data_IF_578452172769
#
_entry.id   IF_578452172769
#
_cell.length_a   1.000
_cell.length_b   1.000
_cell.length_c   1.000
_cell.angle_alpha   90.00
_cell.angle_beta   90.00
_cell.angle_gamma   90.00
#
_symmetry.space_group_name_H-M   'P 1'
#
loop_
_entity.id
_entity.type
_entity.pdbx_description
1 polymer ?
#
# COMPACT_ATOMS: atom_id res chain seq x y z
N UNK A 1 2.71 10.19 -14.40
CA UNK A 1 3.75 8.61 -14.13
C UNK A 1 4.31 8.15 -14.53
N UNK A 2 5.30 7.13 -14.03
CA UNK A 2 6.02 6.07 -14.80
C UNK A 2 5.76 4.56 -13.83
N UNK A 3 5.62 3.76 -14.59
CA UNK A 3 5.42 2.60 -14.23
C UNK A 3 6.39 1.37 -14.48
N UNK A 4 7.04 0.44 -13.96
CA UNK A 4 7.88 -1.13 -14.64
C UNK A 4 6.78 -1.81 -15.70
N UNK A 5 6.94 -3.13 -15.71
CA UNK A 5 6.14 -3.90 -16.71
C UNK A 5 5.44 -4.66 -15.95
N UNK A 6 4.95 -4.43 -14.11
CA UNK A 6 4.22 -5.07 -13.52
C UNK A 6 3.27 -3.84 -12.61
N UNK A 7 3.27 -2.72 -13.27
CA UNK A 7 2.58 -1.74 -13.28
C UNK A 7 2.68 -0.71 -11.55
N UNK A 8 3.85 -1.38 -11.39
CA UNK A 8 4.87 -0.75 -9.92
C UNK A 8 5.00 0.72 -10.20
N UNK A 9 4.42 1.77 -9.27
CA UNK A 9 5.05 2.76 -9.55
C UNK A 9 6.32 3.39 -9.48
N UNK A 10 7.33 4.09 -10.44
CA UNK A 10 8.55 4.23 -10.04
C UNK A 10 9.00 4.67 -9.28
N UNK A 11 8.59 5.94 -9.46
CA UNK A 11 8.65 6.77 -8.57
C UNK A 11 7.48 7.89 -8.50
N UNK A 12 7.36 8.98 -7.42
CA UNK A 12 6.36 10.07 -7.40
C UNK A 12 7.01 11.36 -6.86
N UNK A 13 7.69 12.28 -7.66
CA UNK A 13 7.89 13.89 -6.87
C UNK A 13 6.89 14.95 -6.98
N UNK A 14 7.82 16.14 -6.14
CA UNK A 14 6.80 17.17 -5.57
C UNK A 14 7.66 17.76 -6.65
N UNK A 15 7.88 19.00 -7.45
CA UNK A 15 9.05 19.48 -7.86
C UNK A 15 10.24 18.96 -7.67
N UNK A 16 11.29 18.15 -7.10
CA UNK A 16 12.64 18.21 -6.73
C UNK A 16 12.46 17.56 -6.23
N UNK A 17 11.51 17.31 -4.92
CA UNK A 17 11.74 16.34 -3.40
C UNK A 17 11.04 14.94 -4.34
N UNK A 18 12.10 14.00 -3.93
CA UNK A 18 11.56 12.82 -4.02
C UNK A 18 10.34 12.63 -2.74
N UNK A 19 8.87 12.58 -2.87
CA UNK A 19 8.21 11.95 -1.81
C UNK A 19 8.26 10.45 -1.88
N UNK A 20 7.81 9.90 -3.41
CA UNK A 20 8.40 8.43 -3.23
C UNK A 20 9.55 8.05 -3.58
N UNK A 21 10.33 7.45 -2.46
CA UNK A 21 11.43 7.02 -3.00
C UNK A 21 12.31 5.74 -4.22
N UNK A 22 12.89 6.33 -5.54
CA UNK A 22 12.82 5.42 -6.29
C UNK A 22 12.98 4.18 -6.16
N UNK A 23 12.31 3.24 -6.99
CA UNK A 23 12.28 2.11 -7.72
C UNK A 23 13.65 1.55 -8.05
N UNK A 24 14.50 0.53 -7.04
CA UNK A 24 15.98 0.03 -7.36
C UNK A 24 15.81 -1.15 -7.59
N UNK A 25 16.74 -1.88 -7.98
CA UNK A 25 16.96 -3.50 -7.32
C UNK A 25 17.67 -3.86 -5.87
N UNK A 26 17.30 -4.93 -5.44
CA UNK A 26 18.40 -4.63 -4.32
C UNK A 26 19.28 -6.27 -4.83
N UNK A 27 20.68 -5.81 -3.74
CA UNK A 27 21.61 -6.78 -3.86
C UNK A 27 20.92 -8.18 -3.58
N UNK A 28 21.54 -9.39 -4.02
CA UNK A 28 20.79 -10.87 -3.66
C UNK A 28 19.33 -10.65 -3.85
N UNK A 29 18.26 -9.84 -4.64
CA UNK A 29 17.65 -10.27 -5.60
C UNK A 29 16.20 -9.27 -4.96
N UNK A 30 15.21 -9.03 -5.55
CA UNK A 30 14.11 -8.06 -5.24
C UNK A 30 14.04 -6.37 -5.96
N UNK A 31 13.20 -6.02 -5.25
CA UNK A 31 13.14 -4.70 -5.45
C UNK A 31 12.96 -3.61 -3.86
N UNK A 32 13.12 -2.24 -4.08
CA UNK A 32 12.71 -1.20 -3.17
C UNK A 32 12.34 -0.47 -3.86
N UNK A 33 11.87 0.41 -2.60
CA UNK A 33 11.32 2.06 -3.61
C UNK A 33 9.63 2.03 -4.25
N UNK A 34 9.33 2.99 -5.17
CA UNK A 34 8.20 2.75 -5.49
C UNK A 34 6.79 2.63 -5.04
N UNK A 35 5.73 2.35 -5.61
CA UNK A 35 4.67 2.24 -5.01
C UNK A 35 4.16 0.46 -5.78
N UNK A 36 3.62 -0.34 -4.91
CA UNK A 36 2.86 -1.54 -5.46
C UNK A 36 2.17 -2.24 -4.33
N UNK A 37 0.67 -3.07 -4.79
CA UNK A 37 -0.61 -3.51 -4.07
C UNK A 37 0.23 -4.80 -4.06
N UNK A 38 0.22 -5.26 -2.50
CA UNK A 38 -0.17 -6.51 -2.40
C UNK A 38 -1.69 -7.44 -2.65
N UNK A 39 -1.37 -7.59 -3.44
CA UNK A 39 -2.69 -8.87 -3.48
C UNK A 39 -2.35 -10.29 -4.36
N UNK A 40 -3.20 -10.81 -3.81
CA UNK A 40 -3.88 -11.04 -2.95
C UNK A 40 -4.12 -10.81 -1.39
N UNK A 41 -2.88 -11.04 -1.12
CA UNK A 41 -2.42 -10.87 0.70
C UNK A 41 -1.31 -9.66 0.56
N UNK A 42 -1.33 -9.28 2.13
CA UNK A 42 -0.17 -8.81 2.53
C UNK A 42 0.08 -9.56 3.35
N UNK A 43 1.61 -9.44 3.43
CA UNK A 43 2.70 -10.07 4.30
C UNK A 43 2.51 -11.62 3.89
N UNK A 44 3.33 -12.59 4.29
CA UNK A 44 2.97 -13.97 4.47
C UNK A 44 2.11 -14.89 5.61
N UNK A 45 1.13 -15.43 4.67
CA UNK A 45 0.31 -15.66 5.50
C UNK A 45 -0.23 -17.30 5.05
N UNK A 46 0.56 -18.41 5.59
CA UNK A 46 -0.01 -19.45 4.83
C UNK A 46 -0.71 -20.20 5.67
N UNK A 47 -1.84 -21.12 5.94
CA UNK A 47 -2.43 -21.22 4.33
C UNK A 47 -3.81 -19.99 4.27
N UNK A 48 -4.24 -19.62 3.07
CA UNK A 48 -4.14 -20.14 1.78
C UNK A 48 -3.40 -19.79 0.96
N UNK A 49 -2.53 -18.98 1.47
CA UNK A 49 -1.85 -18.11 0.35
C UNK A 49 -0.19 -18.98 0.63
N UNK A 50 0.38 -18.19 0.03
CA UNK A 50 2.01 -18.88 -0.26
C UNK A 50 3.31 -17.58 -0.72
N UNK A 51 2.39 -16.84 -1.40
CA UNK A 51 3.42 -15.66 -1.72
C UNK A 51 3.28 -14.69 -0.80
N UNK A 52 4.28 -14.32 0.06
CA UNK A 52 4.28 -13.06 0.14
C UNK A 52 4.40 -11.45 -0.60
N UNK A 53 3.15 -11.03 -0.18
CA UNK A 53 3.21 -9.95 -0.81
C UNK A 53 1.88 -10.11 -1.71
N UNK A 54 1.24 -11.33 -1.99
CA UNK A 54 0.96 -11.94 -3.35
C UNK A 54 1.84 -11.90 -4.52
N UNK A 55 0.78 -11.62 -5.91
CA UNK A 55 0.92 -12.43 -7.13
C UNK A 55 0.98 -11.65 -7.78
N UNK A 56 0.34 -9.59 -7.29
CA UNK A 56 0.38 -8.55 -7.90
C UNK A 56 1.50 -7.89 -8.41
N UNK A 57 2.59 -7.90 -7.56
CA UNK A 57 3.61 -7.41 -7.76
C UNK A 57 4.19 -7.66 -8.87
N UNK A 58 4.66 -8.95 -8.89
CA UNK A 58 5.02 -9.61 -9.70
C UNK A 58 4.63 -10.14 -11.59
N UNK A 59 3.10 -10.12 -11.40
CA UNK A 59 2.44 -10.19 -12.40
C UNK A 59 2.36 -8.91 -13.74
N UNK A 60 3.03 -9.33 -15.15
CA UNK A 60 3.08 -8.14 -15.61
C UNK A 60 1.83 -7.86 -16.15
N UNK A 61 2.07 -6.51 -16.28
CA UNK A 61 0.56 -5.80 -16.84
C UNK A 61 1.06 -5.33 -18.23
N UNK A 62 0.40 -4.37 -19.07
CA UNK A 62 0.09 -3.14 -20.18
C UNK A 62 0.70 -1.84 -19.16
N UNK A 63 1.36 -1.08 -19.41
CA UNK A 63 1.63 -0.14 -19.06
C UNK A 63 0.34 1.60 -19.41
N UNK A 64 -0.68 0.65 -19.90
CA UNK A 64 -1.69 1.52 -20.04
C UNK A 64 -2.67 1.73 -19.27
N UNK A 65 -2.76 2.69 -18.11
CA UNK A 65 -3.90 2.41 -17.39
C UNK A 65 -5.17 2.54 -17.67
N UNK A 66 -5.98 2.44 -17.07
CA UNK A 66 -6.31 1.42 -15.68
C UNK A 66 -5.22 0.13 -16.10
N UNK A 67 -4.70 -0.21 -15.17
CA UNK A 67 -4.02 -1.84 -15.15
C UNK A 67 -4.91 -2.89 -14.98
N UNK A 68 -4.75 -3.99 -15.56
CA UNK A 68 -5.91 -5.05 -15.50
C UNK A 68 -4.83 -6.23 -15.08
N UNK A 69 -5.30 -7.22 -14.74
CA UNK A 69 -4.42 -7.98 -14.60
C UNK A 69 -5.33 -9.43 -13.49
N UNK A 70 -5.44 -10.62 -14.32
CA UNK A 70 -6.22 -11.68 -13.81
C UNK A 70 -5.42 -12.43 -12.52
N UNK A 71 -5.16 -12.92 -11.66
CA UNK A 71 -4.96 -13.08 -10.84
C UNK A 71 -5.26 -14.80 -10.38
N UNK A 72 -4.74 -15.78 -10.14
CA UNK A 72 -5.26 -17.18 -10.06
C UNK A 72 -4.46 -18.15 -9.13
N UNK A 73 -5.10 -18.27 -7.69
CA UNK A 73 -4.34 -19.63 -7.17
C UNK A 73 -4.12 -21.11 -7.84
N UNK A 74 -3.20 -21.52 -7.72
CA UNK A 74 -2.75 -22.55 -7.67
C UNK A 74 -3.55 -23.50 -6.93
N UNK A 75 -3.44 -24.72 -7.29
CA UNK A 75 -4.27 -26.47 -6.68
C UNK A 75 -3.88 -26.25 -5.10
N UNK A 76 -2.40 -25.69 -4.90
CA UNK A 76 -1.71 -26.04 -3.24
C UNK A 76 -2.06 -24.50 -2.51
N UNK A 77 -2.77 -23.66 -3.11
CA UNK A 77 -2.95 -22.08 -2.48
C UNK A 77 -4.67 -22.10 -2.79
N UNK A 78 -5.38 -22.64 -2.40
CA UNK A 78 -6.56 -22.15 -3.04
C UNK A 78 -7.25 -21.14 -2.11
N UNK A 79 -6.67 -19.90 -2.88
CA UNK A 79 -7.48 -18.11 -1.83
C UNK A 79 -8.19 -17.94 -3.02
N UNK A 80 -8.39 -19.24 -4.37
CA UNK A 80 -9.28 -18.32 -5.24
C UNK A 80 -9.02 -17.74 -6.48
N UNK A 81 -9.64 -16.49 -7.52
CA UNK A 81 -9.58 -16.27 -8.62
C UNK A 81 -9.86 -14.90 -8.80
N UNK A 82 -8.80 -13.50 -8.88
CA UNK A 82 -9.60 -12.45 -9.20
C UNK A 82 -9.63 -11.57 -10.30
N UNK A 83 -9.55 -11.03 -10.53
CA UNK A 83 -9.68 -9.89 -11.56
C UNK A 83 -9.27 -8.82 -10.98
N UNK A 84 -8.10 -7.91 -11.56
CA UNK A 84 -7.98 -6.29 -10.86
C UNK A 84 -7.79 -5.51 -11.65
N UNK A 85 -8.56 -4.36 -11.04
CA UNK A 85 -8.17 -3.29 -12.34
C UNK A 85 -7.90 -2.04 -11.27
N UNK A 86 -6.84 -1.72 -11.74
CA UNK A 86 -6.06 -0.42 -11.16
C UNK A 86 -5.76 1.31 -12.22
N UNK A 87 -6.30 2.14 -11.63
CA UNK A 87 -6.40 3.50 -12.05
C UNK A 87 -5.14 4.45 -10.42
N UNK A 88 -4.63 5.00 -11.63
CA UNK A 88 -3.75 5.83 -11.18
C UNK A 88 -4.51 7.67 -11.73
N UNK A 89 -4.13 8.26 -10.34
CA UNK A 89 -4.40 9.83 -10.81
C UNK A 89 -3.38 10.87 -9.84
N UNK A 90 -2.85 11.63 -10.84
CA UNK A 90 -2.21 12.94 -9.89
C UNK A 90 -2.97 14.38 -10.60
N UNK A 91 -2.99 14.76 -9.08
CA UNK A 91 -3.72 16.30 -9.20
C UNK A 91 -2.15 17.25 -8.50
N UNK A 92 -1.81 18.04 -9.30
CA UNK A 92 -1.14 19.19 -9.06
C UNK A 92 -1.31 20.41 -8.56
N UNK A 93 -0.87 21.13 -8.07
CA UNK A 93 -1.22 22.36 -7.01
C UNK A 93 0.43 23.08 -6.72
N UNK A 94 0.30 24.30 -6.60
CA UNK A 94 1.42 25.13 -6.22
C UNK A 94 1.94 24.16 -4.07
N UNK A 95 3.34 23.72 -4.55
CA UNK A 95 3.57 23.18 -3.31
C UNK A 95 2.89 22.10 -3.23
N UNK A 96 1.83 21.18 -4.09
CA UNK A 96 1.09 20.40 -3.34
C UNK A 96 1.11 19.26 -4.61
N UNK A 97 1.02 18.13 -4.63
CA UNK A 97 0.36 17.17 -4.90
C UNK A 97 -0.20 15.87 -4.43
N UNK A 98 -1.32 15.66 -5.22
CA UNK A 98 -2.02 14.41 -4.60
C UNK A 98 -2.06 13.28 -5.88
N UNK A 99 -2.00 12.07 -5.21
CA UNK A 99 -1.90 10.56 -5.79
C UNK A 99 -3.28 9.97 -5.74
N UNK A 100 -4.06 9.57 -6.28
CA UNK A 100 -5.02 8.68 -6.29
C UNK A 100 -5.41 7.35 -6.74
N UNK A 101 -4.96 6.46 -6.11
CA UNK A 101 -5.32 5.28 -6.78
C UNK A 101 -6.26 4.21 -6.38
N UNK A 102 -6.86 4.03 -7.20
CA UNK A 102 -8.80 3.68 -7.54
C UNK A 102 -8.24 2.42 -7.64
N UNK A 103 -8.49 0.84 -6.59
CA UNK A 103 -8.32 -0.56 -7.02
C UNK A 103 -9.62 -1.54 -6.83
N UNK A 104 -10.26 -2.28 -7.77
CA UNK A 104 -11.17 -2.93 -7.66
C UNK A 104 -10.70 -4.20 -7.96
N UNK A 105 -11.03 -5.18 -6.93
CA UNK A 105 -10.73 -6.67 -6.91
C UNK A 105 -11.96 -7.46 -6.54
N UNK A 106 -12.28 -7.97 -7.76
CA UNK A 106 -13.50 -9.22 -8.17
C UNK A 106 -13.14 -10.44 -8.34
N UNK A 107 -13.66 -10.97 -7.48
CA UNK A 107 -14.07 -12.72 -7.46
C UNK A 107 -14.32 -13.14 -8.72
N UNK A 108 -13.56 -13.90 -9.44
CA UNK A 108 -14.11 -14.78 -10.76
C UNK A 108 -14.29 -15.98 -9.96
N UNK A 109 -13.81 -16.79 -9.54
CA UNK A 109 -13.98 -18.14 -8.77
C UNK A 109 -15.07 -18.16 -7.74
N UNK A 110 -15.78 -18.74 -7.32
CA UNK A 110 -16.97 -19.44 -6.29
C UNK A 110 -16.95 -18.51 -4.94
N UNK A 111 -15.62 -18.60 -5.08
CA UNK A 111 -14.91 -17.95 -3.58
C UNK A 111 -13.51 -17.34 -4.36
N UNK A 112 -12.73 -15.81 -3.21
CA UNK A 112 -11.28 -15.44 -3.53
C UNK A 112 -11.25 -14.68 -2.08
N UNK A 113 -10.58 -15.34 -1.46
CA UNK A 113 -9.52 -14.98 0.01
C UNK A 113 -9.00 -13.47 -0.08
N UNK A 114 -8.96 -12.31 0.11
CA UNK A 114 -8.40 -11.27 -0.12
C UNK A 114 -8.03 -10.47 1.07
N UNK A 115 -6.93 -10.41 1.45
CA UNK A 115 -6.04 -9.67 2.79
C UNK A 115 -4.80 -8.02 1.94
N UNK A 116 -5.80 -7.33 1.30
CA UNK A 116 -4.65 -6.55 0.32
C UNK A 116 -3.93 -5.21 0.97
N UNK A 117 -2.91 -5.03 0.59
CA UNK A 117 -2.62 -3.82 1.13
C UNK A 117 -1.55 -2.69 0.19
N UNK A 118 -1.49 -1.61 0.37
CA UNK A 118 -1.34 -1.06 -0.52
C UNK A 118 0.64 -0.59 -0.09
N UNK A 119 1.90 -0.51 -0.77
CA UNK A 119 3.25 -1.06 -0.07
C UNK A 119 3.96 0.30 -0.67
N UNK A 120 3.72 1.96 -0.57
CA UNK A 120 4.44 3.07 -0.76
C UNK A 120 5.88 3.18 -0.24
N UNK A 121 6.83 2.77 -0.19
CA UNK A 121 7.98 3.79 -0.05
C UNK A 121 8.13 5.12 -0.01
N UNK A 122 8.17 5.71 0.85
CA UNK A 122 8.62 6.95 1.42
C UNK A 122 9.81 7.83 1.62
N UNK A 123 10.55 8.38 0.93
CA UNK A 123 11.36 9.20 1.10
C UNK A 123 11.91 10.03 2.20
N UNK A 124 13.08 10.22 3.20
CA UNK A 124 12.94 10.41 5.01
C UNK A 124 14.13 11.19 5.01
N UNK A 125 13.44 11.98 5.69
CA UNK A 125 14.94 12.27 6.64
C UNK A 125 15.27 12.47 7.69
N UNK A 126 16.23 13.05 8.43
CA UNK A 126 17.00 12.18 9.46
C UNK A 126 16.09 12.75 10.88
N UNK A 127 15.36 13.59 10.96
CA UNK A 127 14.41 14.30 11.77
C UNK A 127 12.41 13.47 11.37
N UNK A 128 12.36 12.87 10.37
CA UNK A 128 10.90 12.38 10.18
C UNK A 128 10.44 11.74 11.00
N UNK A 129 9.17 11.31 10.97
CA UNK A 129 7.97 10.80 12.25
C UNK A 129 6.99 10.76 11.33
N UNK A 130 6.20 9.95 12.10
CA UNK A 130 4.92 9.19 11.45
C UNK A 130 3.94 9.54 12.71
N UNK A 131 2.82 10.49 12.64
CA UNK A 131 1.75 10.43 13.38
C UNK A 131 0.61 9.51 12.83
N UNK A 132 0.53 8.40 13.81
CA UNK A 132 -1.09 7.53 13.35
C UNK A 132 -1.96 7.72 14.86
N UNK A 133 -2.79 8.25 14.67
CA UNK A 133 -3.69 8.50 15.47
C UNK A 133 -2.83 9.74 16.96
N UNK A 134 -3.22 9.11 17.97
CA UNK A 134 -2.41 9.89 19.39
C UNK A 134 -0.51 8.89 19.38
N UNK A 135 -0.26 8.01 18.37
CA UNK A 135 0.82 7.58 18.21
C UNK A 135 1.83 8.40 17.58
N UNK A 136 2.83 8.67 18.02
CA UNK A 136 4.44 9.24 17.53
C UNK A 136 5.32 7.96 16.94
N UNK A 137 5.40 7.96 16.09
CA UNK A 137 6.59 6.65 15.73
C UNK A 137 7.62 7.72 14.63
N UNK A 138 8.93 8.05 15.83
CA UNK A 138 10.03 8.61 15.13
C UNK A 138 10.57 7.56 14.74
N UNK A 139 10.99 7.84 12.47
CA UNK A 139 11.63 7.02 12.01
C UNK A 139 13.27 6.57 12.17
N UNK A 140 13.82 6.89 13.00
CA UNK A 140 15.09 7.04 13.12
C UNK A 140 15.49 5.56 14.16
N UNK A 141 14.11 5.70 15.20
CA UNK A 141 14.17 4.74 16.17
C UNK A 141 13.32 3.19 15.78
N UNK A 142 13.18 3.00 15.06
CA UNK A 142 12.36 1.75 13.82
C UNK A 142 13.24 0.91 13.73
N UNK A 143 12.88 -0.45 14.80
CA UNK A 143 13.65 -1.76 14.29
C UNK A 143 13.94 -2.05 12.97
N UNK A 144 15.27 -2.44 12.86
CA UNK A 144 15.30 -2.95 11.19
C UNK A 144 14.62 -3.86 10.77
N UNK A 145 14.14 -3.81 9.09
CA UNK A 145 13.44 -5.13 8.46
C UNK A 145 12.08 -5.32 9.58
N UNK A 146 11.74 -5.10 10.24
CA UNK A 146 10.83 -5.55 11.62
C UNK A 146 9.28 -4.67 11.29
N UNK A 147 8.47 -5.41 11.22
CA UNK A 147 7.03 -4.75 10.67
C UNK A 147 6.48 -4.23 12.07
N UNK A 148 6.05 -2.67 11.99
CA UNK A 148 5.23 -2.42 13.25
C UNK A 148 3.79 -2.63 12.77
N UNK A 149 2.79 -2.37 13.68
CA UNK A 149 1.56 -2.48 13.14
C UNK A 149 1.64 -1.68 14.44
N UNK A 150 0.21 -1.02 13.38
CA UNK A 150 -0.82 0.26 14.34
C UNK A 150 -2.24 0.19 14.07
N UNK A 151 -3.06 -0.07 14.78
CA UNK A 151 -4.36 -0.63 14.55
C UNK A 151 -5.00 0.46 14.14
N UNK A 152 -5.96 1.19 13.01
CA UNK A 152 -6.68 2.14 12.60
C UNK A 152 -7.86 2.12 13.80
N UNK A 153 -8.37 3.60 14.80
CA UNK A 153 -9.24 3.49 15.16
C UNK A 153 -10.45 3.61 14.64
N UNK A 154 -10.47 4.10 12.88
CA UNK A 154 -11.56 4.20 12.29
C UNK A 154 -11.58 4.11 10.84
N UNK A 155 -12.40 3.62 9.48
CA UNK A 155 -12.17 3.30 8.71
C UNK A 155 -11.43 4.68 8.07
N UNK A 156 -11.56 5.63 8.02
CA UNK A 156 -10.81 6.79 7.62
C UNK A 156 -9.41 7.62 8.48
N UNK A 157 -9.46 6.73 9.13
CA UNK A 157 -8.29 7.40 9.87
C UNK A 157 -7.24 7.22 8.60
N UNK A 158 -6.61 8.57 8.96
CA UNK A 158 -5.89 9.15 8.05
C UNK A 158 -4.08 9.06 9.14
N UNK A 159 -3.20 8.63 7.75
CA UNK A 159 -1.55 8.68 8.66
C UNK A 159 -0.94 9.83 7.99
N UNK A 160 -0.29 10.82 8.84
CA UNK A 160 0.78 11.96 8.54
C UNK A 160 2.52 11.75 8.40
N UNK A 161 2.86 11.37 7.39
CA UNK A 161 4.42 11.69 7.35
C UNK A 161 4.82 13.04 7.42
N UNK A 162 5.51 13.49 8.63
CA UNK A 162 6.69 14.89 8.05
C UNK A 162 7.74 14.46 8.04
N UNK A 163 8.99 15.36 7.51
CA UNK A 163 10.10 15.28 7.05
C UNK A 163 10.34 16.58 7.16
N UNK A 164 11.90 17.02 6.88
CA UNK A 164 12.35 18.03 6.66
C UNK A 164 11.84 18.95 5.22
N UNK A 165 11.75 18.42 4.28
CA UNK A 165 11.23 19.12 2.80
C UNK A 165 9.66 19.39 2.88
N UNK A 166 8.81 17.93 3.26
CA UNK A 166 7.53 17.99 3.06
C UNK A 166 6.81 17.42 4.12
N UNK A 167 5.16 17.25 4.08
CA UNK A 167 4.22 16.84 4.79
C UNK A 167 3.22 15.66 3.66
N UNK A 168 3.09 14.25 4.40
CA UNK A 168 2.25 13.78 3.12
C UNK A 168 1.44 13.11 4.77
N UNK A 169 -0.15 13.42 3.76
CA UNK A 169 -1.26 12.29 4.07
C UNK A 169 -1.49 11.09 3.19
N UNK A 170 -1.86 9.93 4.33
CA UNK A 170 -2.43 9.01 3.84
C UNK A 170 -3.36 8.22 4.27
N UNK A 171 -4.42 8.44 3.53
CA UNK A 171 -6.06 7.85 4.10
C UNK A 171 -6.27 6.52 3.02
N UNK A 172 -7.47 6.22 3.25
CA UNK A 172 -7.72 4.33 2.58
C UNK A 172 -9.42 4.76 2.83
N UNK A 173 -10.48 4.76 1.44
CA UNK A 173 -11.56 4.46 1.31
C UNK A 173 -11.62 3.43 1.02
N UNK A 174 -12.59 2.22 1.80
CA UNK A 174 -13.24 1.27 0.97
C UNK A 174 -14.82 1.27 0.80
N UNK A 175 -15.30 0.39 -0.01
CA UNK A 175 -16.45 -0.32 -0.44
C UNK A 175 -16.30 -1.21 -0.84
N UNK A 176 -17.43 -2.05 -0.30
CA UNK A 176 -18.06 -1.95 0.48
C UNK A 176 -17.91 -1.93 1.90
N UNK A 177 -18.53 -1.00 2.26
CA UNK A 177 -18.26 -0.99 4.00
C UNK A 177 -19.14 -1.82 5.08
N UNK A 178 -18.39 -2.82 5.43
CA UNK A 178 -18.66 -3.92 6.52
C UNK A 178 -18.87 -3.93 7.83
N UNK A 179 -19.12 -3.91 8.87
CA UNK A 179 -19.30 -3.42 10.52
C UNK A 179 -17.86 -3.90 10.70
N UNK A 180 -17.54 -5.29 10.18
CA UNK A 180 -16.14 -6.12 10.45
C UNK A 180 -14.97 -5.90 9.65
N UNK A 181 -14.71 -5.00 9.26
CA UNK A 181 -13.60 -4.23 8.50
C UNK A 181 -12.89 -3.46 9.40
N UNK A 182 -11.45 -4.07 9.07
CA UNK A 182 -10.11 -3.04 9.81
C UNK A 182 -9.36 -2.56 8.68
N UNK A 183 -8.41 -1.58 9.27
CA UNK A 183 -7.44 -1.33 8.67
C UNK A 183 -6.60 -1.26 9.91
N UNK A 184 -4.92 -2.03 9.39
CA UNK A 184 -3.73 -1.75 10.08
C UNK A 184 -2.85 -0.79 9.42
N UNK A 185 -2.13 -0.18 9.74
CA UNK A 185 -0.88 0.74 8.65
C UNK A 185 0.19 -0.34 9.48
N UNK A 186 0.59 -0.79 8.68
CA UNK A 186 2.36 -1.62 8.50
C UNK A 186 3.55 -0.42 8.14
N UNK A 187 4.31 -0.06 9.59
CA UNK A 187 5.42 0.57 9.07
C UNK A 187 6.70 -0.18 9.35
N UNK A 188 7.35 -0.14 8.44
CA UNK A 188 8.44 -1.03 8.26
C UNK A 188 9.79 0.09 7.41
N UNK A 189 10.87 -0.34 7.74
CA UNK A 189 11.95 0.29 6.91
C UNK A 189 13.40 -0.62 6.99
N UNK A 190 14.08 -1.20 5.74
CA UNK A 190 15.22 -2.00 6.28
C UNK A 190 16.28 -0.74 6.20
N UNK A 191 15.72 0.81 6.12
CA UNK A 191 17.00 1.47 5.39
C UNK A 191 15.86 3.29 5.59
N UNK A 192 16.15 3.06 7.33
CA UNK A 192 15.45 3.92 7.59
C UNK A 192 15.98 5.32 7.52
N UNK A 193 17.22 5.60 6.92
CA UNK A 193 17.98 6.87 5.61
C UNK A 193 17.31 7.76 5.31
N UNK A 194 16.71 6.61 4.42
CA UNK A 194 16.33 6.62 2.91
C UNK A 194 15.02 6.49 2.85
N UNK A 195 14.24 5.56 3.46
CA UNK A 195 12.98 5.54 3.08
C UNK A 195 11.60 4.48 4.77
N UNK A 196 10.78 5.21 4.50
CA UNK A 196 9.89 4.28 5.27
C UNK A 196 8.50 3.77 4.70
N UNK A 197 8.01 2.69 4.77
CA UNK A 197 6.89 1.93 3.91
C UNK A 197 5.73 2.42 5.36
N UNK A 198 4.87 2.86 4.57
CA UNK A 198 3.38 3.42 5.23
C UNK A 198 2.62 2.50 4.33
N UNK A 199 1.88 1.53 5.32
CA UNK A 199 1.10 0.45 4.83
C UNK A 199 -0.25 -0.18 5.18
N UNK A 200 -1.40 0.66 4.59
CA UNK A 200 -2.55 0.73 4.84
C UNK A 200 -2.91 -0.76 4.64
N UNK A 201 -3.41 -1.62 5.49
CA UNK A 201 -3.86 -3.31 5.15
C UNK A 201 -5.13 -3.54 5.15
N UNK A 202 -5.67 -4.25 4.76
CA UNK A 202 -7.81 -4.09 4.77
C UNK A 202 -7.79 -5.27 4.84
N UNK A 203 -8.93 -5.80 6.13
CA UNK A 203 -9.16 -6.97 5.96
C UNK A 203 -10.70 -7.10 7.06
N UNK A 204 -10.79 -8.27 7.81
CA UNK A 204 -11.68 -8.14 8.04
C UNK A 204 -11.09 -8.21 9.64
N UNK A 205 -11.52 -7.70 11.23
CA UNK A 205 -11.30 -7.78 12.43
C UNK A 205 -10.11 -8.56 12.58
N UNK A 206 -8.98 -8.22 13.57
CA UNK A 206 -7.53 -8.55 13.78
C UNK A 206 -7.35 -10.19 14.17
N UNK A 207 -6.55 -10.23 13.45
CA UNK A 207 -5.54 -12.09 13.10
C UNK A 207 -4.79 -11.92 14.08
N UNK A 208 -4.58 -13.03 14.47
CA UNK A 208 -3.62 -13.14 15.84
C UNK A 208 -2.28 -12.84 15.51
N UNK A 209 -1.97 -12.54 14.12
CA UNK A 209 -0.58 -11.97 13.64
C UNK A 209 -0.37 -10.60 13.59
N UNK A 210 -1.67 -9.97 14.28
CA UNK A 210 -1.97 -8.77 14.70
C UNK A 210 -2.38 -7.74 13.41
N UNK A 211 -2.68 -8.63 11.91
CA UNK A 211 -3.33 -8.29 11.00
C UNK A 211 -4.25 -8.13 10.76
N UNK A 212 -5.13 -7.70 9.95
CA UNK A 212 -6.24 -7.98 9.41
C UNK A 212 -6.79 -9.27 8.79
N UNK A 213 -7.94 -10.18 9.45
CA UNK A 213 -8.03 -11.29 8.98
C UNK A 213 -8.14 -11.28 6.97
N UNK A 214 -8.19 -12.43 6.74
CA UNK A 214 -8.69 -12.13 5.12
C UNK A 214 -10.48 -11.93 5.09
N UNK A 215 -10.61 -11.42 4.02
CA UNK A 215 -11.91 -11.02 3.58
C UNK A 215 -12.58 -12.33 2.59
N UNK A 216 -13.49 -12.86 2.72
CA UNK A 216 -14.37 -13.80 1.35
C UNK A 216 -15.05 -12.90 0.46
N UNK A 217 -14.52 -12.88 -0.67
CA UNK A 217 -15.36 -12.33 -1.59
C UNK A 217 -15.82 -13.60 -2.34
N UNK A 218 -17.06 -13.37 -2.54
CA UNK A 218 -18.17 -14.46 -3.74
C UNK A 218 -17.89 -14.24 -4.90
N UNK A 219 -18.32 -15.10 -5.66
CA UNK A 219 -18.36 -14.62 -7.04
C UNK A 219 -19.01 -13.10 -7.77
N UNK A 220 -18.13 -12.93 -8.44
CA UNK A 220 -18.92 -11.50 -8.71
C UNK A 220 -18.67 -10.45 -8.44
N UNK A 221 -18.59 -10.75 -6.40
CA UNK A 221 -18.09 -9.43 -5.65
C UNK A 221 -17.39 -8.68 -5.78
N UNK A 222 -17.11 -7.21 -5.36
CA UNK A 222 -16.21 -6.54 -5.79
C UNK A 222 -15.64 -6.12 -4.42
N UNK A 223 -14.43 -5.58 -3.81
CA UNK A 223 -13.75 -4.81 -3.46
C UNK A 223 -13.23 -3.27 -3.68
N UNK A 224 -13.80 -2.03 -3.43
CA UNK A 224 -13.05 -0.86 -4.18
C UNK A 224 -11.95 -0.36 -3.02
N UNK A 225 -10.81 -0.16 -3.14
CA UNK A 225 -10.00 0.77 -2.49
C UNK A 225 -9.51 1.94 -3.16
N UNK A 226 -9.97 2.55 -2.59
CA UNK A 226 -9.04 3.94 -2.52
C UNK A 226 -8.07 4.69 -2.06
N UNK A 227 -6.70 4.81 -2.75
CA UNK A 227 -5.56 5.01 -1.55
C UNK A 227 -5.66 6.31 -2.14
N UNK A 228 -5.15 7.56 -1.02
CA UNK A 228 -4.57 9.07 -1.88
C UNK A 228 -3.65 9.00 -0.73
N UNK A 229 -2.61 9.70 -1.53
CA UNK A 229 -1.75 10.34 -0.88
C UNK A 229 -1.23 12.10 -1.41
N UNK A 230 -1.63 12.72 -0.10
CA UNK A 230 -1.27 14.27 -0.69
C UNK A 230 -0.26 14.58 0.12
N UNK A 231 0.43 15.21 -0.98
CA UNK A 231 2.21 15.69 -0.47
C UNK A 231 2.19 17.44 -0.54
N UNK A 232 2.60 17.98 0.68
CA UNK A 232 2.65 19.39 0.76
C UNK A 232 4.13 20.05 0.62
N UNK A 233 4.57 20.52 0.46
CA UNK A 233 6.24 20.84 0.54
C UNK A 233 6.22 22.19 2.36
N UNK A 234 7.10 21.41 3.21
CA UNK A 234 7.46 22.40 4.22
C UNK A 234 7.95 23.90 3.94
N UNK A 235 7.20 24.93 4.77
CA UNK A 235 7.51 26.11 4.37
C UNK A 235 7.01 26.92 3.61
N UNK A 236 5.63 26.45 2.77
CA UNK A 236 5.16 26.64 1.67
C UNK A 236 3.76 27.22 2.82
N UNK A 237 3.32 28.27 3.07
CA UNK A 237 2.18 29.17 3.98
C UNK A 237 1.48 29.63 2.57
N UNK A 238 -0.06 29.00 2.82
CA UNK A 238 -0.97 30.07 1.78
C UNK A 238 -0.63 31.51 2.62
#
# INVERSE_FOLDING_TARGET
MKFNDTGTLINWQLDDINIVEPLHSKEGGGSRGGVYLCIPNFEELTPPFSIKHGEYRTTACDNTLPHQKNLSSSADNDWGNVDVITDWEEIEAENQKTLKVTTTIRAVSDHAWVRPGFHPYFSVTQNSFIDIGAVRVDIASLPHDSLQKYQAASLTEEVQLTTDDYTATINCRISPVSANLAIVFGIWSDKKHEYVCIEPVIGNQPAQDGLPAPLTLLKDEELVMVFTISANKVGSSD
#
